data_IF_881048621635
#
_entry.id   IF_881048621635
#
_cell.length_a   1.000
_cell.length_b   1.000
_cell.length_c   1.000
_cell.angle_alpha   90.00
_cell.angle_beta   90.00
_cell.angle_gamma   90.00
#
_symmetry.space_group_name_H-M   'P 1'
#
loop_
_entity.id
_entity.type
_entity.pdbx_description
1 polymer ?
#
# COMPACT_ATOMS: atom_id res chain seq x y z
N UNK A 1 -4.64 -37.35 0.66
CA UNK A 1 -3.96 -36.84 2.28
C UNK A 1 -2.86 -35.98 1.29
N UNK A 2 -2.38 -35.88 0.12
CA UNK A 2 -1.36 -34.54 -0.38
C UNK A 2 -1.34 -33.61 -0.36
N UNK A 3 -2.64 -33.07 -0.69
CA UNK A 3 -3.50 -31.75 -0.87
C UNK A 3 -3.78 -30.88 0.58
N UNK A 4 -3.50 -31.84 1.55
CA UNK A 4 -4.09 -31.70 3.26
C UNK A 4 -2.65 -31.33 3.53
N UNK A 5 -1.64 -32.13 3.12
CA UNK A 5 -0.56 -32.12 3.47
C UNK A 5 0.37 -30.62 3.30
N UNK A 6 -0.19 -30.11 1.83
CA UNK A 6 0.72 -29.32 0.91
C UNK A 6 -0.42 -27.78 1.55
N UNK A 7 -1.43 -27.83 2.02
CA UNK A 7 -2.08 -26.76 2.05
C UNK A 7 -1.70 -26.64 3.77
N UNK A 8 -1.33 -27.38 4.72
CA UNK A 8 -0.88 -27.34 6.17
C UNK A 8 0.32 -26.71 6.19
N UNK A 9 1.21 -27.32 5.35
CA UNK A 9 2.40 -26.93 4.93
C UNK A 9 2.69 -25.62 4.70
N UNK A 10 2.17 -24.79 3.36
CA UNK A 10 1.44 -23.79 3.13
C UNK A 10 1.09 -22.45 4.14
N UNK A 11 0.11 -23.24 4.93
CA UNK A 11 -0.35 -22.36 6.29
C UNK A 11 0.79 -22.21 7.51
N UNK A 12 1.21 -23.40 7.66
CA UNK A 12 2.93 -23.91 8.51
C UNK A 12 3.75 -22.51 8.54
N UNK A 13 4.41 -22.57 7.27
CA UNK A 13 5.38 -22.43 6.81
C UNK A 13 5.07 -20.46 6.89
N UNK A 14 4.06 -19.81 6.36
CA UNK A 14 3.65 -18.55 6.08
C UNK A 14 2.77 -18.05 7.32
N UNK A 15 2.24 -18.44 8.34
CA UNK A 15 1.89 -18.10 9.77
C UNK A 15 3.35 -18.16 10.84
N UNK A 16 3.78 -19.57 10.40
CA UNK A 16 5.31 -19.48 11.01
C UNK A 16 6.28 -18.49 11.11
N UNK A 17 6.91 -17.82 9.46
CA UNK A 17 7.60 -17.44 9.46
C UNK A 17 7.05 -15.79 9.87
N UNK A 18 5.91 -15.37 9.87
CA UNK A 18 5.57 -14.19 10.50
C UNK A 18 5.19 -14.14 11.55
N UNK A 19 5.21 -15.16 12.90
CA UNK A 19 5.40 -15.23 14.03
C UNK A 19 6.75 -15.35 14.27
N UNK A 20 7.72 -16.01 13.87
CA UNK A 20 9.23 -16.03 14.08
C UNK A 20 9.69 -14.92 13.97
N UNK A 21 9.27 -13.71 13.20
CA UNK A 21 9.90 -12.12 12.72
C UNK A 21 9.19 -11.48 13.71
N UNK A 22 7.80 -11.13 14.23
CA UNK A 22 7.78 -10.87 15.24
C UNK A 22 8.09 -11.14 16.30
N UNK A 23 8.65 -12.27 16.97
CA UNK A 23 9.02 -12.86 17.88
C UNK A 23 10.95 -11.99 17.85
N UNK A 24 11.37 -11.93 17.07
CA UNK A 24 12.51 -11.44 16.38
C UNK A 24 12.65 -10.19 16.99
N UNK A 25 11.64 -9.49 16.43
CA UNK A 25 11.51 -7.93 16.54
C UNK A 25 10.78 -7.35 18.37
N UNK A 26 9.90 -8.18 18.57
CA UNK A 26 9.94 -7.94 19.55
C UNK A 26 10.79 -8.56 21.45
N UNK A 27 11.81 -9.35 20.68
CA UNK A 27 12.49 -9.86 21.76
C UNK A 27 11.91 -10.86 22.93
N UNK A 28 10.56 -11.07 22.45
CA UNK A 28 9.76 -12.22 23.38
C UNK A 28 9.23 -13.00 22.61
N UNK A 29 8.71 -13.93 23.31
CA UNK A 29 8.24 -15.18 22.66
C UNK A 29 7.20 -14.47 22.87
N UNK A 30 5.63 -15.33 21.79
CA UNK A 30 4.54 -13.87 21.56
C UNK A 30 3.79 -15.25 21.11
N UNK A 31 2.21 -15.52 21.27
CA UNK A 31 1.19 -16.29 20.32
C UNK A 31 1.01 -15.68 19.24
N UNK A 32 0.82 -16.91 17.83
CA UNK A 32 0.80 -16.17 16.58
C UNK A 32 -0.28 -14.76 16.30
N UNK A 33 0.06 -13.81 15.45
CA UNK A 33 -1.14 -12.43 15.77
C UNK A 33 -1.65 -12.87 15.18
N UNK A 34 -3.25 -12.18 15.13
CA UNK A 34 -4.75 -12.25 13.92
C UNK A 34 -3.73 -12.39 12.61
N UNK A 35 -2.86 -11.36 11.94
CA UNK A 35 -2.18 -11.19 11.05
C UNK A 35 -1.56 -12.73 10.45
N UNK A 36 -0.91 -12.97 11.16
CA UNK A 36 -0.10 -14.54 11.28
C UNK A 36 -1.16 -15.18 10.58
N UNK A 37 -1.81 -15.44 11.47
CA UNK A 37 -3.12 -16.62 11.41
C UNK A 37 -4.12 -16.41 10.10
N UNK A 38 -4.40 -15.56 9.70
CA UNK A 38 -5.09 -14.62 8.86
C UNK A 38 -4.70 -14.94 7.65
N UNK A 39 -3.11 -14.71 7.50
CA UNK A 39 -1.76 -14.98 6.14
C UNK A 39 -1.83 -16.44 5.65
N UNK A 40 -1.94 -17.06 7.09
CA UNK A 40 -1.49 -18.84 7.36
C UNK A 40 -2.74 -19.00 6.41
N UNK A 41 -3.87 -18.64 6.97
CA UNK A 41 -5.80 -19.72 6.76
C UNK A 41 -5.56 -19.51 5.18
N UNK A 42 -5.16 -17.43 4.76
CA UNK A 42 -5.66 -17.29 3.34
C UNK A 42 -4.93 -18.59 1.92
N UNK A 43 -3.24 -18.99 2.44
CA UNK A 43 -2.28 -19.45 1.82
C UNK A 43 -2.82 -21.41 1.96
N UNK A 44 -3.04 -21.51 3.58
CA UNK A 44 -3.68 -22.57 3.64
C UNK A 44 -4.97 -22.94 2.35
N UNK A 45 -6.16 -22.28 2.89
CA UNK A 45 -7.60 -22.58 2.07
C UNK A 45 -7.06 -22.26 0.85
N UNK A 46 -6.53 -21.77 0.35
CA UNK A 46 -6.20 -21.44 -1.23
C UNK A 46 -5.55 -22.34 -1.67
N UNK A 47 -4.65 -23.10 -1.08
CA UNK A 47 -3.65 -24.47 -1.25
C UNK A 47 -4.64 -25.36 -1.99
N UNK A 48 -5.62 -25.66 -0.65
CA UNK A 48 -6.06 -27.02 -0.37
C UNK A 48 -7.61 -26.91 -1.40
N UNK A 49 -7.74 -25.81 -1.82
CA UNK A 49 -9.18 -25.40 -3.52
C UNK A 49 -8.68 -25.65 -4.26
N UNK A 50 -7.31 -25.17 -4.77
CA UNK A 50 -6.86 -24.97 -5.89
C UNK A 50 -6.31 -26.57 -6.11
N UNK A 51 -5.59 -27.11 -4.69
CA UNK A 51 -5.13 -28.67 -5.02
C UNK A 51 -6.22 -29.08 -5.20
N UNK A 52 -7.05 -29.40 -4.89
CA UNK A 52 -8.24 -30.30 -4.79
C UNK A 52 -8.79 -29.87 -6.74
N UNK A 53 -9.04 -28.73 -7.02
CA UNK A 53 -9.38 -28.61 -8.42
C UNK A 53 -8.78 -28.84 -9.13
N UNK A 54 -7.26 -28.79 -9.28
CA UNK A 54 -6.12 -29.32 -10.29
C UNK A 54 -6.60 -30.78 -10.52
N UNK A 55 -6.73 -31.46 -8.80
CA UNK A 55 -6.61 -33.17 -8.95
C UNK A 55 -7.70 -33.19 -9.30
N UNK A 56 -8.81 -32.85 -9.74
CA UNK A 56 -10.24 -32.96 -10.33
C UNK A 56 -10.27 -32.89 -11.49
N UNK A 57 -9.65 -31.81 -11.91
CA UNK A 57 -9.80 -30.79 -13.55
C UNK A 57 -8.97 -32.28 -14.37
N UNK A 58 -7.92 -32.78 -13.86
CA UNK A 58 -7.02 -33.49 -14.50
C UNK A 58 -7.47 -35.32 -14.38
N UNK A 59 -8.38 -35.31 -13.75
CA UNK A 59 -9.23 -36.84 -13.73
C UNK A 59 -10.63 -36.94 -14.30
N UNK A 60 -11.79 -35.83 -14.15
CA UNK A 60 -12.41 -35.79 -14.94
C UNK A 60 -12.56 -34.45 -15.97
N UNK A 61 -11.65 -33.99 -16.84
CA UNK A 61 -11.77 -33.22 -17.30
C UNK A 61 -13.00 -32.09 -17.79
N UNK A 62 -13.04 -31.44 -16.47
CA UNK A 62 -14.19 -30.51 -16.00
C UNK A 62 -13.40 -29.11 -15.77
N UNK A 63 -13.60 -27.99 -16.47
CA UNK A 63 -13.33 -26.85 -15.53
C UNK A 63 -12.58 -26.68 -13.98
N UNK A 64 -11.29 -26.81 -13.79
CA UNK A 64 -10.59 -26.60 -12.44
C UNK A 64 -11.41 -25.39 -11.82
N UNK A 65 -11.70 -25.26 -10.35
CA UNK A 65 -12.02 -23.59 -9.92
C UNK A 65 -10.77 -22.84 -10.17
N UNK A 66 -11.04 -21.88 -10.83
CA UNK A 66 -9.95 -20.77 -11.07
C UNK A 66 -9.54 -20.43 -9.73
N UNK A 67 -8.06 -20.00 -9.74
CA UNK A 67 -7.58 -19.34 -8.85
C UNK A 67 -8.05 -18.68 -8.35
N UNK A 68 -9.30 -17.83 -9.04
CA UNK A 68 -9.90 -16.82 -8.53
C UNK A 68 -10.91 -17.19 -7.48
N UNK A 69 -11.30 -18.31 -7.97
CA UNK A 69 -12.40 -18.51 -7.12
C UNK A 69 -11.86 -19.05 -5.35
N UNK A 70 -10.23 -20.02 -5.49
CA UNK A 70 -9.88 -20.58 -4.46
C UNK A 70 -9.61 -19.25 -3.50
N UNK A 71 -9.53 -18.07 -4.31
CA UNK A 71 -8.57 -17.14 -4.03
C UNK A 71 -9.74 -15.90 -2.77
N UNK A 72 -10.89 -15.89 -3.43
CA UNK A 72 -12.50 -15.31 -3.35
C UNK A 72 -12.47 -16.25 -1.82
N UNK A 73 -12.43 -17.02 -2.21
CA UNK A 73 -12.91 -18.23 -0.99
C UNK A 73 -11.80 -18.10 0.48
N UNK A 74 -10.78 -18.23 0.19
CA UNK A 74 -9.43 -18.19 1.31
C UNK A 74 -9.71 -16.79 1.95
N UNK A 75 -10.10 -15.77 0.95
CA UNK A 75 -9.60 -14.14 1.38
C UNK A 75 -10.86 -14.06 2.23
N UNK A 76 -11.95 -14.53 1.89
CA UNK A 76 -13.01 -14.27 3.19
C UNK A 76 -12.63 -14.88 4.94
N UNK A 77 -12.39 -16.19 4.51
CA UNK A 77 -11.75 -16.90 5.67
C UNK A 77 -10.77 -16.17 6.41
N UNK A 78 -9.57 -15.84 5.31
CA UNK A 78 -8.51 -14.77 6.02
C UNK A 78 -9.25 -13.29 6.63
N UNK A 79 -9.82 -13.05 6.23
CA UNK A 79 -10.68 -11.38 6.78
C UNK A 79 -11.58 -11.83 8.39
N UNK A 80 -12.08 -12.67 8.57
CA UNK A 80 -12.89 -13.05 9.50
C UNK A 80 -11.58 -12.93 10.57
N UNK A 81 -10.71 -13.67 10.42
CA UNK A 81 -9.43 -13.94 11.39
C UNK A 81 -8.70 -12.12 11.62
N UNK A 82 -8.95 -11.33 10.67
CA UNK A 82 -7.85 -10.09 10.95
C UNK A 82 -8.97 -9.50 11.91
N UNK A 83 -7.90 -8.84 12.83
CA UNK A 83 -8.41 -7.55 13.66
C UNK A 83 -8.68 -6.21 13.23
N UNK A 84 -9.79 -5.87 13.65
CA UNK A 84 -10.80 -4.66 12.87
C UNK A 84 -10.29 -3.64 12.68
N UNK A 85 -9.18 -3.02 13.32
CA UNK A 85 -8.32 -1.92 12.65
C UNK A 85 -7.61 -2.59 11.54
N UNK A 86 -7.66 -3.64 11.11
CA UNK A 86 -6.44 -4.01 9.78
C UNK A 86 -7.56 -4.22 8.48
N UNK A 87 -8.78 -4.81 8.44
CA UNK A 87 -9.74 -5.04 7.33
C UNK A 87 -9.67 -4.13 6.75
N UNK A 88 -10.12 -2.21 6.74
CA UNK A 88 -10.11 -1.50 5.85
C UNK A 88 -8.87 -1.54 5.43
N UNK A 89 -7.38 -1.78 5.72
CA UNK A 89 -6.23 -1.05 5.25
C UNK A 89 -6.44 -2.57 4.17
N UNK A 90 -6.45 -3.94 4.46
CA UNK A 90 -6.63 -4.71 3.19
C UNK A 90 -7.36 -5.09 2.54
N UNK A 91 -8.88 -4.16 2.31
CA UNK A 91 -9.76 -4.31 1.73
C UNK A 91 -9.37 -3.14 0.73
N UNK A 92 -8.93 -2.07 1.25
CA UNK A 92 -8.51 -1.27 0.77
C UNK A 92 -7.66 -1.56 -0.70
N UNK A 93 -6.67 -1.83 -0.06
CA UNK A 93 -5.36 -1.94 -0.68
C UNK A 93 -5.67 -3.50 -2.20
N UNK A 94 -6.64 -4.25 -1.55
CA UNK A 94 -7.31 -5.38 -2.53
C UNK A 94 -8.28 -4.91 -3.70
N UNK A 95 -8.87 -3.59 -3.53
CA UNK A 95 -9.95 -2.73 -3.79
C UNK A 95 -8.76 -1.99 -5.16
N UNK A 96 -7.64 -1.42 -4.38
CA UNK A 96 -6.71 -0.94 -5.71
C UNK A 96 -6.44 -1.56 -6.72
N UNK A 97 -5.72 -2.46 -5.99
CA UNK A 97 -4.65 -3.53 -7.02
C UNK A 97 -6.11 -4.16 -7.66
N UNK A 98 -7.15 -4.73 -7.80
CA UNK A 98 -8.44 -5.57 -8.41
C UNK A 98 -8.55 -4.15 -9.57
N UNK A 99 -8.65 -2.36 -8.84
CA UNK A 99 -9.36 -1.15 -9.99
C UNK A 99 -8.11 -1.22 -11.23
N UNK A 100 -6.52 -1.11 -10.09
CA UNK A 100 -5.74 -1.05 -11.11
C UNK A 100 -5.53 -2.31 -12.22
N UNK A 101 -5.73 -3.75 -11.98
CA UNK A 101 -5.77 -4.14 -12.96
C UNK A 101 -6.99 -4.58 -14.08
N UNK A 102 -8.04 -4.05 -13.96
CA UNK A 102 -9.53 -3.72 -14.46
C UNK A 102 -9.31 -2.97 -15.08
N UNK A 103 -8.56 -1.65 -15.04
CA UNK A 103 -8.04 -0.50 -15.99
C UNK A 103 -7.06 -1.10 -17.02
N UNK A 104 -6.37 -1.75 -16.71
CA UNK A 104 -5.12 -2.53 -17.46
C UNK A 104 -6.03 -3.26 -18.16
N UNK A 105 -6.96 -3.36 -18.20
CA UNK A 105 -7.52 -4.66 -18.94
C UNK A 105 -8.67 -4.14 -20.03
N UNK A 106 -9.02 -2.87 -19.57
CA UNK A 106 -10.43 -2.19 -20.18
C UNK A 106 -10.02 -1.00 -20.89
N UNK A 107 -8.76 -0.70 -20.60
CA UNK A 107 -8.66 1.21 -20.84
C UNK A 107 -6.99 0.91 -21.20
N UNK A 108 -7.19 2.00 -22.45
CA UNK A 108 -5.27 2.48 -22.54
C UNK A 108 -4.99 3.37 -21.43
N UNK A 109 -5.29 3.60 -20.83
CA UNK A 109 -4.98 4.91 -19.54
C UNK A 109 -3.78 4.38 -18.69
N UNK A 110 -3.39 3.07 -18.74
CA UNK A 110 -2.20 2.54 -17.99
C UNK A 110 -0.94 2.76 -18.77
N UNK A 111 -1.45 3.37 -20.33
CA UNK A 111 -0.08 3.43 -21.53
C UNK A 111 0.43 4.85 -21.41
N UNK A 112 -0.76 6.03 -20.95
CA UNK A 112 -0.29 6.91 -20.54
C UNK A 112 0.37 7.61 -20.11
N UNK A 113 1.44 8.16 -20.25
CA UNK A 113 2.44 9.05 -19.60
C UNK A 113 2.40 9.42 -18.67
N UNK A 114 3.03 9.57 -17.24
CA UNK A 114 2.39 10.59 -16.41
C UNK A 114 1.26 10.43 -15.80
N UNK A 115 0.43 9.52 -16.36
CA UNK A 115 -1.06 9.34 -15.81
C UNK A 115 -1.82 9.23 -14.42
N UNK A 116 -0.49 8.75 -13.55
CA UNK A 116 -0.42 8.45 -12.29
C UNK A 116 -0.12 9.72 -11.41
N UNK A 117 0.07 11.01 -12.23
CA UNK A 117 0.13 12.30 -11.50
C UNK A 117 -1.16 12.89 -10.97
N UNK A 118 -2.04 12.76 -11.96
CA UNK A 118 -3.50 13.45 -12.16
C UNK A 118 -4.19 12.68 -11.16
N UNK A 119 -4.00 11.41 -11.46
CA UNK A 119 -4.73 10.28 -10.92
C UNK A 119 -4.49 10.37 -9.71
N UNK A 120 -2.93 10.85 -9.12
CA UNK A 120 -2.67 10.84 -7.28
C UNK A 120 -3.56 11.91 -7.28
N UNK A 121 -3.44 13.02 -7.82
CA UNK A 121 -3.90 14.51 -7.58
C UNK A 121 -5.61 13.91 -6.89
N UNK A 122 -6.20 13.29 -7.32
CA UNK A 122 -7.55 13.01 -7.12
C UNK A 122 -7.56 12.17 -6.26
N UNK A 123 -6.44 11.39 -5.67
CA UNK A 123 -6.63 10.66 -4.56
C UNK A 123 -6.40 11.14 -3.62
N UNK A 124 -4.94 12.41 -3.31
CA UNK A 124 -3.89 12.92 -2.43
C UNK A 124 -5.11 14.07 -2.24
N UNK A 125 -5.31 14.71 -3.05
CA UNK A 125 -6.34 15.98 -2.17
C UNK A 125 -7.35 15.59 -1.37
N UNK A 126 -8.59 14.49 -1.61
CA UNK A 126 -9.40 13.67 -0.55
C UNK A 126 -8.76 13.11 0.81
N UNK A 127 -7.68 13.03 0.58
CA UNK A 127 -6.64 11.92 1.79
C UNK A 127 -6.29 13.10 2.47
N UNK A 128 -5.70 14.10 2.20
CA UNK A 128 -5.29 15.69 2.68
C UNK A 128 -6.23 16.26 3.58
N UNK A 129 -7.60 16.56 3.00
CA UNK A 129 -8.43 16.73 3.49
C UNK A 129 -9.05 16.04 4.58
N UNK A 130 -9.37 14.46 4.32
CA UNK A 130 -9.81 13.70 5.66
C UNK A 130 -8.42 13.86 6.94
N UNK A 131 -7.26 14.09 6.32
CA UNK A 131 -6.19 13.87 7.46
C UNK A 131 -6.62 15.12 8.40
N UNK A 132 -6.76 16.38 7.62
CA UNK A 132 -7.22 17.69 8.92
C UNK A 132 -8.72 17.94 9.78
N UNK A 133 -9.83 17.69 8.32
CA UNK A 133 -11.03 17.77 8.59
C UNK A 133 -11.70 16.88 9.15
N UNK A 134 -11.21 15.67 9.01
CA UNK A 134 -12.10 14.39 9.13
C UNK A 134 -11.08 13.00 9.85
N UNK A 135 -10.44 13.54 10.99
CA UNK A 135 -9.08 13.14 11.35
C UNK A 135 -9.30 11.84 12.25
N UNK A 136 -11.00 12.29 13.02
CA UNK A 136 -11.55 11.09 13.67
C UNK A 136 -11.95 9.77 12.71
N UNK A 137 -12.48 10.30 11.59
CA UNK A 137 -12.96 9.05 10.91
C UNK A 137 -11.86 8.20 10.12
N UNK A 138 -10.37 8.58 10.20
CA UNK A 138 -9.37 7.79 9.73
C UNK A 138 -8.88 6.56 11.04
N UNK A 139 -8.79 5.52 10.43
CA UNK A 139 -8.08 4.70 11.32
C UNK A 139 -6.87 5.07 12.23
N UNK A 140 -6.43 5.05 13.07
CA UNK A 140 -5.79 5.76 14.29
C UNK A 140 -4.15 5.56 13.55
N UNK A 141 -4.06 3.90 12.93
CA UNK A 141 -2.42 3.69 12.78
C UNK A 141 -2.35 4.24 11.50
N UNK A 142 -3.51 4.86 10.69
CA UNK A 142 -3.11 5.31 9.48
C UNK A 142 -2.72 6.95 9.68
N UNK A 143 -4.13 7.59 11.02
CA UNK A 143 -3.32 8.64 11.34
C UNK A 143 -1.90 8.70 11.80
N UNK A 144 -1.56 7.47 12.61
CA UNK A 144 -0.28 7.85 13.24
C UNK A 144 0.85 8.20 12.14
N UNK A 145 0.32 7.44 10.98
CA UNK A 145 1.36 6.88 10.09
C UNK A 145 1.78 8.79 9.29
N UNK A 146 0.63 9.25 9.00
CA UNK A 146 0.72 10.67 8.12
C UNK A 146 1.37 11.54 9.02
N UNK A 147 0.91 11.49 10.45
CA UNK A 147 1.17 12.36 11.59
C UNK A 147 3.29 12.13 11.58
N UNK A 148 3.57 10.51 11.65
CA UNK A 148 5.20 10.74 11.58
C UNK A 148 5.54 10.75 10.24
N UNK A 149 5.07 10.66 8.80
CA UNK A 149 5.18 10.70 8.17
C UNK A 149 5.42 12.51 7.81
N UNK A 150 4.51 13.48 8.07
CA UNK A 150 4.85 14.67 7.59
C UNK A 150 6.07 15.57 8.95
N UNK A 151 6.41 14.83 9.89
CA UNK A 151 7.20 15.48 10.74
C UNK A 151 7.14 16.63 11.70
N UNK A 152 5.99 17.47 11.60
CA UNK A 152 4.95 18.71 12.09
C UNK A 152 5.43 18.31 13.81
N UNK A 153 5.53 18.99 14.57
CA UNK A 153 5.78 18.90 16.07
C UNK A 153 4.11 18.31 16.39
N UNK A 154 3.54 17.85 17.04
CA UNK A 154 2.59 16.89 17.83
C UNK A 154 1.95 18.17 17.97
N UNK A 155 2.42 19.24 18.72
CA UNK A 155 1.46 21.07 18.82
C UNK A 155 0.65 21.58 17.82
N UNK A 156 1.59 21.24 16.88
CA UNK A 156 1.10 22.31 15.51
C UNK A 156 0.03 20.93 14.53
N UNK A 157 0.21 19.84 14.72
CA UNK A 157 -0.51 18.99 14.62
C UNK A 157 -1.98 18.90 14.88
N UNK A 158 -2.14 18.82 16.26
CA UNK A 158 -3.67 18.98 16.94
C UNK A 158 -4.32 20.98 16.62
N UNK A 159 -3.07 21.61 16.47
CA UNK A 159 -3.06 23.26 16.29
C UNK A 159 -4.24 22.89 14.86
N UNK A 160 -3.59 22.48 13.96
CA UNK A 160 -3.94 21.98 12.59
C UNK A 160 -5.49 21.34 12.25
N UNK A 161 -5.48 20.66 13.11
CA UNK A 161 -7.06 20.18 13.55
C UNK A 161 -8.10 20.66 13.90
N UNK A 162 -7.26 21.31 15.05
CA UNK A 162 -8.59 22.94 15.74
C UNK A 162 -8.61 23.95 15.03
N UNK A 163 -7.89 24.27 14.49
CA UNK A 163 -7.85 25.50 13.87
C UNK A 163 -8.73 25.60 12.21
N UNK A 164 -8.01 24.93 11.26
CA UNK A 164 -8.34 24.63 10.52
C UNK A 164 -10.05 24.60 10.03
N UNK A 165 -10.16 23.65 10.65
CA UNK A 165 -12.07 23.62 10.15
C UNK A 165 -12.78 24.79 10.89
N UNK A 166 -12.05 25.08 11.67
CA UNK A 166 -12.93 26.31 12.69
C UNK A 166 -13.42 27.35 11.80
N UNK A 167 -12.62 27.48 10.92
CA UNK A 167 -12.83 28.91 9.94
C UNK A 167 -12.36 30.12 10.36
N UNK A 168 -12.16 30.26 11.92
CA UNK A 168 -11.84 31.43 12.65
C UNK A 168 -10.30 32.09 12.55
N UNK A 169 -9.46 31.10 11.48
CA UNK A 169 -8.47 31.95 11.40
C UNK A 169 -7.90 32.95 10.63
N UNK A 170 -6.91 33.97 11.20
CA UNK A 170 -6.64 34.86 10.05
C UNK A 170 -5.87 34.08 8.79
N UNK A 171 -4.59 33.49 9.43
CA UNK A 171 -3.79 32.97 8.29
C UNK A 171 -3.12 31.19 8.84
N UNK A 172 -3.04 30.96 7.83
CA UNK A 172 -2.64 29.65 7.89
C UNK A 172 -1.37 29.12 8.19
N UNK A 173 -0.27 30.15 7.99
CA UNK A 173 0.62 30.54 8.75
C UNK A 173 1.06 30.82 9.98
N UNK A 174 -0.13 31.16 10.69
CA UNK A 174 -0.20 31.53 12.13
C UNK A 174 -0.61 29.73 12.92
N UNK A 175 -1.17 28.96 11.80
CA UNK A 175 -1.23 27.80 12.20
C UNK A 175 -0.07 27.29 12.80
N UNK A 176 0.65 27.30 11.41
CA UNK A 176 1.68 25.95 11.08
C UNK A 176 3.50 26.48 11.65
N UNK A 177 3.31 27.77 11.69
CA UNK A 177 4.48 28.42 12.53
C UNK A 177 4.47 29.98 12.90
N UNK A 178 3.97 30.20 14.08
CA UNK A 178 3.66 31.34 14.63
C UNK A 178 5.08 31.29 15.06
N UNK A 179 5.33 32.98 14.89
CA UNK A 179 7.05 33.97 15.71
C UNK A 179 7.94 33.30 14.31
N UNK A 180 7.63 32.55 13.46
CA UNK A 180 8.89 32.13 12.61
C UNK A 180 8.47 32.66 11.24
N UNK A 181 9.72 33.14 10.30
CA UNK A 181 8.86 33.46 9.06
C UNK A 181 9.03 32.60 7.64
N UNK A 182 8.13 32.50 7.01
CA UNK A 182 8.00 31.20 6.07
C UNK A 182 9.04 30.68 5.84
N UNK A 183 10.15 31.29 5.08
CA UNK A 183 11.47 31.03 4.92
C UNK A 183 12.14 29.92 5.64
N UNK A 184 12.24 30.47 7.05
CA UNK A 184 12.92 29.95 8.09
C UNK A 184 12.28 28.63 8.72
N UNK A 185 10.90 28.33 8.97
CA UNK A 185 10.18 27.37 8.59
C UNK A 185 10.42 26.02 7.82
N UNK A 186 10.37 26.46 6.10
CA UNK A 186 10.20 25.72 5.35
C UNK A 186 11.71 25.13 5.53
N UNK A 187 12.95 26.16 5.00
CA UNK A 187 13.95 25.68 5.50
C UNK A 187 14.47 24.46 6.86
N UNK A 188 13.79 24.88 8.15
CA UNK A 188 14.19 24.08 9.37
C UNK A 188 13.11 22.49 9.06
N UNK A 189 12.31 22.61 8.23
CA UNK A 189 11.30 21.51 8.06
C UNK A 189 12.07 20.52 7.01
N UNK A 190 11.97 21.58 5.95
CA UNK A 190 13.38 20.55 4.72
C UNK A 190 14.27 19.65 5.44
N UNK A 191 15.21 20.73 6.20
CA UNK A 191 16.33 19.59 6.73
C UNK A 191 15.87 18.61 7.73
N UNK A 192 14.35 18.70 8.50
CA UNK A 192 14.33 17.74 9.44
C UNK A 192 13.51 16.66 8.45
N UNK A 193 12.78 17.14 7.35
CA UNK A 193 12.24 16.01 6.64
C UNK A 193 13.09 15.11 5.77
N UNK A 194 14.42 15.52 5.30
CA UNK A 194 15.58 14.97 4.89
C UNK A 194 15.81 13.97 6.05
N UNK A 195 16.33 14.60 6.85
CA UNK A 195 17.05 13.80 7.98
C UNK A 195 16.34 12.21 8.59
N UNK A 196 15.00 12.97 8.79
CA UNK A 196 14.11 11.40 8.84
C UNK A 196 13.64 10.92 7.70
N UNK A 197 13.48 11.34 6.64
CA UNK A 197 13.65 10.12 5.39
C UNK A 197 14.98 9.45 5.37
N UNK A 198 16.34 10.08 5.49
CA UNK A 198 17.02 9.34 5.76
C UNK A 198 17.68 8.26 6.76
N UNK A 199 16.86 8.81 7.66
CA UNK A 199 16.88 7.57 8.87
C UNK A 199 15.91 6.36 8.38
N UNK A 200 14.94 6.35 7.60
CA UNK A 200 13.40 5.83 7.50
C UNK A 200 14.54 4.69 6.35
N UNK A 201 14.85 5.57 5.19
CA UNK A 201 15.34 4.67 4.08
C UNK A 201 16.48 3.87 4.21
N UNK A 202 17.71 4.37 4.41
CA UNK A 202 18.81 3.74 4.94
C UNK A 202 18.76 2.43 4.94
N UNK A 203 17.94 2.02 5.86
CA UNK A 203 18.10 0.49 6.61
C UNK A 203 17.39 -0.26 5.96
N UNK A 204 16.36 0.13 5.30
CA UNK A 204 15.70 -0.71 3.99
C UNK A 204 16.19 -1.05 2.59
N UNK A 205 16.96 0.72 2.34
CA UNK A 205 17.77 0.22 0.73
C UNK A 205 19.43 -0.65 1.42
N UNK A 206 19.98 -0.50 2.42
CA UNK A 206 20.44 -1.39 3.19
C UNK A 206 19.93 -3.07 2.97
N UNK A 207 19.03 -3.49 3.16
CA UNK A 207 18.54 -4.80 3.34
C UNK A 207 18.35 -5.29 1.80
N UNK A 208 17.49 -4.05 1.68
CA UNK A 208 17.38 -4.40 0.37
C UNK A 208 18.17 -4.43 -1.09
N UNK A 209 19.31 -4.06 -1.30
CA UNK A 209 20.70 -4.23 -1.34
C UNK A 209 21.28 -5.33 -0.97
N UNK A 210 21.43 -5.80 0.53
CA UNK A 210 22.27 -6.86 0.67
C UNK A 210 21.36 -8.21 0.43
N UNK A 211 20.49 -8.53 1.11
CA UNK A 211 19.66 -9.49 0.95
C UNK A 211 19.45 -10.12 -0.82
N UNK A 212 19.24 -9.23 -1.35
CA UNK A 212 19.17 -10.12 -3.14
C UNK A 212 20.12 -10.15 -3.98
N UNK A 213 21.51 -9.45 -3.60
CA UNK A 213 21.87 -8.68 -3.84
C UNK A 213 23.60 -9.53 -3.39
N UNK A 214 23.42 -9.95 -2.11
CA UNK A 214 24.67 -10.74 -1.75
C UNK A 214 25.66 -11.43 -2.87
N UNK A 215 24.76 -12.24 -3.40
CA UNK A 215 25.21 -13.88 -4.29
C UNK A 215 26.14 -12.99 -5.18
N UNK A 216 25.51 -11.21 -5.72
CA UNK A 216 25.86 -10.94 -7.02
C UNK A 216 27.17 -10.09 -6.29
N UNK A 217 27.30 -9.67 -4.58
CA UNK A 217 28.47 -8.63 -4.42
C UNK A 217 29.74 -9.26 -3.76
N UNK A 218 29.41 -10.91 -3.53
CA UNK A 218 30.89 -11.53 -2.91
C UNK A 218 31.11 -12.75 -4.39
N UNK A 219 30.10 -12.95 -5.67
CA UNK A 219 30.51 -13.48 -6.62
C UNK A 219 30.15 -12.66 -8.19
N UNK A 220 29.74 -11.32 -8.55
CA UNK A 220 29.23 -10.81 -9.24
C UNK A 220 29.85 -9.59 -9.53
N UNK A 221 29.38 -8.74 -10.66
CA UNK A 221 29.89 -7.38 -10.38
C UNK A 221 29.15 -6.74 -9.49
N UNK A 222 30.01 -5.78 -8.83
CA UNK A 222 29.55 -5.04 -7.79
C UNK A 222 28.37 -4.04 -8.33
N UNK A 223 27.27 -3.51 -7.44
CA UNK A 223 26.42 -2.79 -8.55
C UNK A 223 26.74 -1.20 -8.03
N UNK A 224 26.53 -0.63 -9.59
CA UNK A 224 27.30 0.68 -9.16
C UNK A 224 26.55 1.66 -7.89
N UNK A 225 27.54 1.95 -7.47
CA UNK A 225 27.27 3.05 -5.52
C UNK A 225 26.38 4.17 -5.84
N UNK A 226 27.31 4.52 -6.74
CA UNK A 226 26.27 6.03 -7.38
C UNK A 226 24.75 6.03 -7.89
N UNK A 227 24.32 5.18 -8.62
CA UNK A 227 23.51 5.03 -9.34
C UNK A 227 22.38 4.42 -8.24
N UNK A 228 23.14 3.86 -7.34
CA UNK A 228 21.95 3.60 -6.08
C UNK A 228 21.71 4.82 -5.29
N UNK A 229 23.18 5.75 -4.70
CA UNK A 229 23.12 7.09 -4.46
C UNK A 229 21.67 7.49 -4.95
N UNK A 230 21.83 7.81 -5.95
CA UNK A 230 21.38 9.03 -6.49
C UNK A 230 19.56 8.53 -6.64
N UNK A 231 19.50 7.34 -6.73
CA UNK A 231 17.84 6.55 -6.44
C UNK A 231 17.32 7.07 -4.85
N UNK A 232 18.32 6.87 -4.27
CA UNK A 232 18.14 7.01 -2.73
C UNK A 232 17.89 8.47 -2.39
N UNK A 233 18.71 9.50 -2.65
CA UNK A 233 18.72 10.98 -2.44
C UNK A 233 16.93 11.23 -2.99
N UNK A 234 16.75 10.46 -4.40
CA UNK A 234 15.77 11.14 -5.08
C UNK A 234 14.25 10.81 -3.84
N UNK A 235 14.60 9.36 -3.95
CA UNK A 235 13.62 9.05 -2.73
C UNK A 235 13.29 9.80 -0.92
N UNK A 236 14.55 10.35 -0.81
CA UNK A 236 14.07 11.07 0.67
C UNK A 236 13.86 12.52 0.27
N UNK A 237 13.89 13.15 -1.15
CA UNK A 237 13.57 14.08 -1.68
C UNK A 237 12.24 14.31 -2.21
N UNK A 238 11.49 13.00 -2.72
CA UNK A 238 10.19 13.27 -2.84
C UNK A 238 9.43 12.58 -1.67
N UNK A 239 10.00 12.30 -0.60
CA UNK A 239 9.23 12.21 0.88
C UNK A 239 9.11 13.61 1.55
N UNK A 240 10.33 14.24 1.70
CA UNK A 240 10.06 15.80 2.24
C UNK A 240 9.39 16.33 1.40
N UNK A 241 9.26 16.31 -0.04
CA UNK A 241 8.47 17.43 -0.67
C UNK A 241 7.09 17.16 -1.40
N UNK A 242 6.67 15.73 -0.55
CA UNK A 242 5.55 15.13 -0.06
C UNK A 242 4.55 16.23 0.43
N UNK A 243 5.20 16.73 1.71
CA UNK A 243 4.95 17.75 2.58
C UNK A 243 5.64 18.68 2.63
N UNK A 244 6.73 19.00 2.00
CA UNK A 244 7.16 20.91 1.87
C UNK A 244 6.42 21.61 1.00
N UNK A 245 5.66 20.31 -0.35
CA UNK A 245 4.84 21.62 -1.30
C UNK A 245 3.77 22.26 -1.10
N UNK A 246 2.59 21.50 -0.22
CA UNK A 246 1.46 21.48 0.07
C UNK A 246 1.58 22.62 1.28
N UNK A 247 2.64 22.43 2.57
CA UNK A 247 2.74 23.59 3.04
C UNK A 247 3.15 24.94 2.39
N UNK A 248 4.17 24.76 1.45
CA UNK A 248 4.49 25.93 0.94
C UNK A 248 3.16 26.61 -0.25
N UNK A 249 2.47 25.92 -0.17
CA UNK A 249 1.44 26.34 -1.33
C UNK A 249 -0.01 27.27 -0.10
N UNK A 250 0.25 26.50 1.43
CA UNK A 250 -0.72 27.24 2.18
C UNK A 250 -0.25 28.46 3.00
N UNK A 251 1.11 28.73 2.29
CA UNK A 251 1.97 29.62 3.05
C UNK A 251 1.51 30.96 1.83
N UNK A 252 1.50 30.52 0.47
CA UNK A 252 1.57 31.43 -0.70
C UNK A 252 0.21 31.74 -1.07
N UNK A 253 -1.05 30.90 -0.83
CA UNK A 253 -2.28 30.93 -0.86
C UNK A 253 -2.99 32.19 -0.28
N UNK A 254 -3.69 32.87 -0.69
CA UNK A 254 -4.87 33.66 0.36
C UNK A 254 -5.15 33.28 1.21
N UNK A 255 -5.61 33.89 2.31
CA UNK A 255 -6.73 33.12 3.50
C UNK A 255 -7.80 32.73 3.12
N UNK A 256 -8.57 33.04 1.91
CA UNK A 256 -9.59 32.79 1.78
C UNK A 256 -10.14 31.58 1.34
N UNK A 257 -10.89 30.69 2.07
CA UNK A 257 -11.57 29.13 1.32
C UNK A 257 -10.70 28.20 1.96
N UNK A 258 -10.40 28.08 2.93
CA UNK A 258 -9.07 27.11 3.55
C UNK A 258 -9.51 25.90 3.33
N UNK A 259 -10.44 25.33 3.12
CA UNK A 259 -11.18 23.94 2.67
C UNK A 259 -10.70 23.64 1.74
N UNK A 260 -11.06 24.76 0.58
CA UNK A 260 -10.14 24.37 -0.89
C UNK A 260 -9.23 24.69 -1.06
N UNK A 261 -8.41 25.35 -0.62
CA UNK A 261 -6.87 25.58 -0.36
C UNK A 261 -6.00 23.95 -0.07
N UNK A 262 -6.47 23.41 0.99
CA UNK A 262 -6.50 22.65 1.90
C UNK A 262 -6.74 21.53 0.97
N UNK A 263 -7.49 21.22 -0.04
CA UNK A 263 -8.01 20.17 -0.98
C UNK A 263 -6.40 20.40 -2.18
N UNK A 264 -7.06 21.42 -2.73
CA UNK A 264 -5.43 21.97 -3.63
C UNK A 264 -4.59 21.84 -3.64
N UNK A 265 -3.82 22.24 -2.24
CA UNK A 265 -2.30 21.61 -1.81
C UNK A 265 -1.89 20.06 -1.63
N UNK A 266 -3.43 19.71 -0.78
CA UNK A 266 -3.18 18.32 -1.13
C UNK A 266 -2.96 17.59 -2.67
N UNK A 267 -3.61 17.75 -3.57
CA UNK A 267 -3.72 17.31 -4.99
C UNK A 267 -2.12 18.17 -5.28
N UNK A 268 -1.58 19.34 -5.14
CA UNK A 268 0.28 19.53 -5.36
C UNK A 268 0.51 18.69 -5.03
N UNK A 269 0.73 17.91 -3.92
CA UNK A 269 1.26 16.84 -2.97
C UNK A 269 1.70 15.70 -4.15
N UNK A 270 1.74 15.73 -5.54
CA UNK A 270 1.34 14.76 -7.11
C UNK A 270 3.15 15.04 -7.15
N UNK A 271 3.30 16.50 -7.01
CA UNK A 271 4.05 17.21 -8.34
C UNK A 271 5.94 16.69 -7.26
N UNK A 272 5.41 16.23 -5.87
CA UNK A 272 7.06 15.49 -5.25
C UNK A 272 6.81 14.14 -6.16
N UNK A 273 6.50 13.40 -6.66
CA UNK A 273 6.62 12.43 -7.43
C UNK A 273 7.58 12.85 -8.85
N UNK A 274 7.48 13.72 -9.60
CA UNK A 274 8.02 14.28 -10.03
C UNK A 274 9.70 13.79 -9.56
N UNK A 275 10.25 13.69 -8.61
CA UNK A 275 11.38 13.68 -8.56
C UNK A 275 11.98 12.12 -7.91
N UNK A 276 10.80 11.08 -7.92
CA UNK A 276 10.63 9.65 -8.04
C UNK A 276 11.04 9.10 -8.90
N UNK A 277 11.81 8.08 -9.02
CA UNK A 277 11.81 6.74 -10.32
C UNK A 277 10.91 6.04 -9.98
N UNK A 278 10.07 6.35 -11.74
CA UNK A 278 9.15 5.70 -12.35
C UNK A 278 7.85 4.11 -11.53
N UNK A 279 9.16 3.18 -11.72
CA UNK A 279 8.57 1.96 -10.76
C UNK A 279 8.55 2.19 -8.98
N UNK A 280 8.85 2.83 -8.84
CA UNK A 280 8.92 3.27 -7.07
C UNK A 280 7.68 4.36 -7.03
N UNK A 281 7.75 5.50 -7.82
CA UNK A 281 6.07 5.80 -7.76
C UNK A 281 4.83 5.25 -7.68
N UNK A 282 5.16 4.50 -9.21
CA UNK A 282 3.24 3.67 -8.63
C UNK A 282 3.42 2.90 -7.60
N UNK A 283 4.10 2.25 -7.18
CA UNK A 283 3.99 2.00 -5.42
C UNK A 283 4.10 2.71 -4.60
N UNK A 284 4.54 4.01 -4.38
CA UNK A 284 3.99 5.40 -3.62
C UNK A 284 2.70 5.55 -4.00
N UNK A 285 2.26 5.43 -5.03
CA UNK A 285 1.05 6.23 -5.47
C UNK A 285 -0.18 4.60 -5.06
N UNK A 286 -0.09 3.85 -5.17
CA UNK A 286 -0.96 2.77 -4.53
C UNK A 286 -0.88 2.97 -3.23
N UNK A 287 0.10 2.90 -2.53
CA UNK A 287 -0.06 3.37 -0.72
C UNK A 287 -1.07 4.97 -0.69
N UNK A 288 -1.17 5.69 -1.32
CA UNK A 288 -1.83 7.10 -1.26
C UNK A 288 -3.57 6.57 -1.66
N UNK A 289 -3.30 5.64 -2.91
CA UNK A 289 -4.60 5.23 -3.42
C UNK A 289 -5.41 4.27 -2.09
N UNK A 290 -4.83 3.61 -1.28
CA UNK A 290 -5.20 2.55 -0.22
C UNK A 290 -5.73 3.73 0.36
N UNK A 291 -5.21 4.61 1.15
CA UNK A 291 -5.26 5.92 2.26
C UNK A 291 -6.46 6.56 2.16
N UNK A 292 -6.47 7.10 0.93
CA UNK A 292 -7.29 7.90 -0.12
C UNK A 292 -8.79 6.76 0.27
N UNK A 293 -8.77 5.85 -0.46
CA UNK A 293 -9.52 4.90 -0.38
C UNK A 293 -10.63 4.09 0.54
N UNK A 294 -9.68 3.98 2.04
CA UNK A 294 -9.87 3.71 3.41
C UNK A 294 -10.64 4.70 4.08
N UNK A 295 -9.95 6.40 4.03
CA UNK A 295 -10.22 7.53 4.53
C UNK A 295 -12.16 7.62 3.87
N UNK A 296 -12.10 7.87 2.57
CA UNK A 296 -13.53 8.02 1.57
C UNK A 296 -14.89 7.05 2.44
N UNK A 297 -14.20 5.94 2.22
CA UNK A 297 -14.89 4.58 2.70
C UNK A 297 -15.37 4.61 3.88
N UNK A 298 -14.82 4.93 5.01
CA UNK A 298 -15.44 5.38 6.71
C UNK A 298 -15.94 6.42 6.58
N UNK A 299 -15.46 8.03 5.70
CA UNK A 299 -16.44 8.67 5.96
C UNK A 299 -17.82 8.48 5.23
N UNK A 300 -17.84 7.95 3.80
CA UNK A 300 -19.30 7.36 3.51
C UNK A 300 -19.70 6.64 4.26
N UNK A 301 -19.41 5.28 5.31
CA UNK A 301 -19.87 4.55 6.07
C UNK A 301 -20.39 5.33 7.53
N UNK A 302 -19.76 6.70 7.82
CA UNK A 302 -20.50 7.28 8.89
C UNK A 302 -21.66 8.46 8.60
N UNK A 303 -21.59 8.49 7.18
CA UNK A 303 -22.58 9.98 6.57
C UNK A 303 -23.65 8.81 6.36
N UNK A 304 -23.59 7.89 6.02
CA UNK A 304 -24.54 6.95 5.28
C UNK A 304 -25.89 6.39 6.95
N UNK A 305 -25.02 5.88 8.03
CA UNK A 305 -25.22 5.66 9.17
C UNK A 305 -25.24 3.98 8.92
N UNK A 306 -24.26 3.25 8.05
CA UNK A 306 -23.87 2.53 7.72
C UNK A 306 -24.58 1.19 9.29
N UNK A 307 -24.94 0.28 9.07
CA UNK A 307 -24.84 -0.60 10.58
C UNK A 307 -23.56 -1.24 10.67
N UNK A 308 -22.76 -1.69 11.60
CA UNK A 308 -21.11 -2.08 11.31
C UNK A 308 -21.61 -4.31 11.00
N UNK A 309 -22.56 -4.65 10.87
CA UNK A 309 -22.83 -5.66 10.72
C UNK A 309 -23.19 -5.70 8.64
N UNK A 310 -23.06 -4.50 8.39
CA UNK A 310 -23.71 -4.54 6.65
C UNK A 310 -21.69 -3.84 6.62
N UNK A 311 -21.18 -2.97 7.38
CA UNK A 311 -19.81 -2.82 6.96
C UNK A 311 -18.97 -4.34 6.72
N UNK A 312 -19.20 -4.91 7.77
CA UNK A 312 -18.66 -6.29 7.90
C UNK A 312 -18.64 -7.46 6.71
N UNK A 313 -19.84 -6.81 6.20
CA UNK A 313 -20.48 -8.21 5.01
C UNK A 313 -19.85 -7.21 4.06
N UNK A 314 -20.05 -6.20 3.48
CA UNK A 314 -19.61 -5.29 2.25
C UNK A 314 -18.02 -5.54 2.16
N UNK A 315 -17.42 -5.45 3.21
CA UNK A 315 -15.65 -5.27 3.39
C UNK A 315 -15.48 -7.37 2.98
N UNK A 316 -16.22 -8.09 3.32
CA UNK A 316 -16.24 -9.49 2.81
C UNK A 316 -16.45 -9.41 1.20
N UNK A 317 -17.65 -8.87 0.78
CA UNK A 317 -18.17 -9.23 -0.95
C UNK A 317 -17.01 -8.27 -1.19
N UNK A 318 -16.54 -7.03 -1.45
CA UNK A 318 -15.72 -6.57 -1.72
C UNK A 318 -13.96 -7.27 -1.60
N UNK A 319 -13.44 -7.56 -1.07
CA UNK A 319 -12.27 -8.40 -0.49
C UNK A 319 -12.46 -9.81 -1.43
N UNK A 320 -13.85 -10.31 -1.13
CA UNK A 320 -13.47 -11.94 -2.26
C UNK A 320 -13.88 -11.43 -3.70
N UNK A 321 -14.41 -10.64 -4.08
CA UNK A 321 -14.57 -9.97 -5.38
C UNK A 321 -13.46 -9.04 -6.21
N UNK A 322 -12.64 -8.33 -5.14
CA UNK A 322 -11.23 -7.94 -5.70
C UNK A 322 -9.93 -8.68 -5.83
N UNK A 323 -10.04 -9.75 -4.91
CA UNK A 323 -9.30 -11.23 -4.60
C UNK A 323 -9.46 -12.31 -5.98
N UNK A 324 -10.91 -12.50 -6.52
CA UNK A 324 -11.55 -13.00 -7.54
C UNK A 324 -10.85 -12.16 -8.58
N UNK A 325 -10.84 -11.15 -8.89
CA UNK A 325 -10.17 -9.98 -10.41
C UNK A 325 -8.59 -10.28 -10.20
N UNK A 326 -7.39 -9.96 -8.93
CA UNK A 326 -6.26 -10.27 -8.70
C UNK A 326 -6.42 -11.36 -9.34
N UNK A 327 -6.79 -12.63 -9.13
CA UNK A 327 -6.34 -13.89 -9.20
C UNK A 327 -6.75 -14.55 -10.51
N UNK A 328 -7.57 -13.59 -11.25
CA UNK A 328 -8.13 -13.95 -12.55
C UNK A 328 -7.28 -14.16 -14.02
N UNK A 329 -5.77 -13.35 -13.50
CA UNK A 329 -4.56 -13.75 -14.83
C UNK A 329 -3.35 -13.08 -13.72
N UNK A 330 -3.10 -13.95 -12.86
CA UNK A 330 -1.95 -13.91 -12.82
C UNK A 330 -0.61 -13.86 -13.65
N UNK A 331 0.47 -13.30 -14.13
CA UNK A 331 1.16 -13.43 -14.13
C UNK A 331 2.44 -13.13 -12.64
N UNK A 332 3.02 -14.40 -12.17
CA UNK A 332 3.58 -13.31 -11.24
C UNK A 332 5.01 -12.88 -10.83
N UNK A 333 4.75 -11.56 -10.77
CA UNK A 333 5.88 -10.60 -10.39
C UNK A 333 7.08 -11.36 -10.02
N UNK A 334 6.77 -12.69 -9.22
CA UNK A 334 8.06 -13.48 -8.76
C UNK A 334 7.80 -15.18 -8.62
N UNK A 335 8.81 -15.92 -9.07
CA UNK A 335 8.58 -17.21 -8.88
C UNK A 335 8.89 -16.93 -7.89
N UNK A 336 9.43 -16.56 -6.46
CA UNK A 336 9.34 -17.02 -5.21
C UNK A 336 8.31 -16.74 -4.80
N UNK A 337 7.26 -15.92 -4.62
CA UNK A 337 6.06 -14.91 -4.37
C UNK A 337 4.93 -16.61 -4.71
N UNK A 338 5.11 -16.74 -5.98
CA UNK A 338 4.04 -18.07 -6.86
C UNK A 338 4.44 -19.45 -6.20
N UNK A 339 6.21 -19.84 -5.85
CA UNK A 339 6.41 -20.57 -4.95
C UNK A 339 5.73 -20.85 -3.57
N UNK A 340 5.57 -19.50 -2.73
CA UNK A 340 5.16 -19.78 -1.59
C UNK A 340 3.56 -19.93 -1.63
N UNK A 341 3.11 -19.66 -2.43
CA UNK A 341 1.66 -19.29 -2.57
C UNK A 341 0.83 -20.54 -3.32
N UNK A 342 1.11 -20.83 -4.66
CA UNK A 342 1.06 -21.82 -5.12
C UNK A 342 1.79 -23.23 -4.55
N UNK A 343 2.85 -22.77 -3.79
CA UNK A 343 3.83 -24.14 -3.60
C UNK A 343 4.30 -25.14 -4.53
N UNK A 344 4.18 -24.73 -6.04
CA UNK A 344 5.09 -24.83 -7.17
C UNK A 344 5.79 -23.81 -7.82
N UNK A 345 6.45 -23.96 -8.58
CA UNK A 345 6.90 -23.18 -9.76
C UNK A 345 6.02 -23.47 -10.78
N UNK A 346 5.22 -22.42 -11.37
CA UNK A 346 5.42 -22.51 -13.24
C UNK A 346 6.08 -22.60 -14.23
N UNK A 347 6.75 -23.71 -14.45
CA UNK A 347 7.82 -23.99 -15.79
C UNK A 347 6.64 -24.06 -16.71
N UNK A 348 5.55 -24.23 -16.61
CA UNK A 348 4.71 -24.98 -17.56
C UNK A 348 4.44 -23.81 -18.17
N UNK A 349 4.31 -22.31 -18.31
CA UNK A 349 3.71 -21.28 -19.09
C UNK A 349 4.85 -20.58 -19.60
N UNK A 350 5.99 -21.07 -19.86
CA UNK A 350 6.99 -20.93 -20.64
C UNK A 350 7.27 -21.19 -22.07
N UNK A 351 6.72 -22.51 -21.98
CA UNK A 351 6.69 -23.58 -23.06
C UNK A 351 5.84 -23.36 -24.46
N UNK A 352 4.17 -22.83 -23.85
CA UNK A 352 3.68 -22.97 -25.33
C UNK A 352 3.58 -21.21 -25.57
N UNK A 353 4.35 -20.11 -25.14
CA UNK A 353 4.34 -18.69 -25.48
C UNK A 353 5.54 -19.30 -26.62
N UNK A 354 6.90 -19.77 -26.47
CA UNK A 354 8.34 -19.90 -27.02
C UNK A 354 7.89 -21.09 -28.68
N UNK A 355 7.02 -21.65 -28.17
CA UNK A 355 6.86 -22.73 -29.18
C UNK A 355 5.65 -22.37 -30.31
N UNK A 356 5.21 -20.63 -29.81
CA UNK A 356 4.54 -20.27 -31.09
C UNK A 356 5.10 -18.91 -31.83
N UNK A 357 6.02 -18.88 -30.78
CA UNK A 357 7.32 -18.08 -31.59
C UNK A 357 8.31 -18.39 -32.25
N UNK A 358 8.30 -19.85 -32.60
CA UNK A 358 9.39 -20.59 -33.38
C UNK A 358 8.31 -20.87 -34.52
N UNK A 359 7.31 -20.26 -34.98
CA UNK A 359 6.33 -20.99 -36.04
C UNK A 359 5.66 -19.69 -36.95
N UNK A 360 6.50 -18.17 -36.84
CA UNK A 360 5.95 -17.24 -37.60
C UNK A 360 7.05 -16.54 -38.21
#
# INVERSE_FOLDING_TARGET
MEVLQHAALGAAVTCGGLTAAQILLARRLKAPSPLALSLGSFVGVFRFLEGTGRKRSSRNGQPSPTASQAAAIASAVALMLLEAERKTVVVSYAVVEAALTLIKEFTTLAEVKYIDIPVGALAAGPLIDSWIYHSDAIAKSQLAALDSFCQLPSSVLRRMRDELPSEKMVSRCDVFHRGQTCTQFHTNYFIKGMKFAVRLYVPIYAASVLAPKYKRWIWGPRPELRSLLVRYLRTCCCLTMLYQVPLGVSCLSPSARHHATVRVAGALTTLAFLAEHEHRRGNVMKAVGVYATGSVAARSVAALGVPPKAVNLSQLVLLSAAMTVIFQRTTPDSSRMARLLYGYSDQTMSTEDDASATNR
#
